data_IF_611177539285
#
_entry.id   IF_611177539285
#
_cell.length_a   1.000
_cell.length_b   1.000
_cell.length_c   1.000
_cell.angle_alpha   90.00
_cell.angle_beta   90.00
_cell.angle_gamma   90.00
#
_symmetry.space_group_name_H-M   'P 1'
#
loop_
_entity.id
_entity.type
_entity.pdbx_description
1 polymer ?
#
# COMPACT_ATOMS: atom_id res chain seq x y z
N UNK A 1 -1.41 -13.35 17.11
CA UNK A 1 -1.04 -13.71 15.56
C UNK A 1 -1.30 -12.49 14.41
N UNK A 2 0.37 -12.31 13.95
CA UNK A 2 0.96 -11.08 13.30
C UNK A 2 0.27 -11.25 12.20
N UNK A 3 -0.89 -11.28 11.10
CA UNK A 3 -1.30 -11.01 9.82
C UNK A 3 -0.08 -10.65 9.10
N UNK A 4 0.53 -11.22 8.46
CA UNK A 4 2.04 -10.50 7.38
C UNK A 4 0.96 -10.17 5.87
N UNK A 5 0.83 -8.98 5.43
CA UNK A 5 0.09 -8.56 4.47
C UNK A 5 0.93 -7.83 3.34
N UNK A 6 0.82 -8.89 2.69
CA UNK A 6 2.18 -8.73 1.08
C UNK A 6 1.46 -7.34 0.91
N UNK A 7 2.10 -6.42 0.40
CA UNK A 7 2.46 -4.90 -0.13
C UNK A 7 1.63 -4.37 -0.81
N UNK A 8 1.46 -5.91 -2.08
CA UNK A 8 0.94 -5.42 -3.08
C UNK A 8 -0.91 -5.48 -3.01
N UNK A 9 -1.51 -5.90 -1.70
CA UNK A 9 -2.68 -5.80 -1.45
C UNK A 9 -3.52 -4.10 -1.51
N UNK A 10 -2.47 -3.69 -0.65
CA UNK A 10 -2.63 -2.40 -0.47
C UNK A 10 -2.65 -1.60 -2.34
N UNK A 11 -1.77 -1.83 -3.17
CA UNK A 11 -1.45 -1.45 -4.10
C UNK A 11 -2.97 -2.16 -4.87
N UNK A 12 -3.19 -2.97 -4.86
CA UNK A 12 -4.74 -3.77 -5.60
C UNK A 12 -5.85 -2.66 -5.23
N UNK A 13 -5.98 -2.58 -3.96
CA UNK A 13 -6.76 -1.34 -3.68
C UNK A 13 -6.59 -0.21 -4.24
N UNK A 14 -5.64 0.31 -4.47
CA UNK A 14 -5.45 1.86 -5.40
C UNK A 14 -5.68 1.54 -6.98
N UNK A 15 -5.14 0.35 -7.40
CA UNK A 15 -5.17 0.41 -8.37
C UNK A 15 -6.48 0.05 -9.01
N UNK A 16 -7.69 -1.02 -8.18
CA UNK A 16 -9.31 -0.67 -8.77
C UNK A 16 -10.02 0.75 -8.08
N UNK A 17 -9.54 1.40 -6.93
CA UNK A 17 -9.93 2.67 -6.51
C UNK A 17 -9.02 3.62 -6.41
N UNK A 18 -8.32 4.89 -6.88
CA UNK A 18 -7.37 5.93 -6.53
C UNK A 18 -7.99 6.33 -5.45
N UNK A 19 -7.61 6.59 -4.11
CA UNK A 19 -8.08 7.17 -3.04
C UNK A 19 -6.72 7.69 -2.55
N UNK A 20 -6.52 8.75 -1.35
CA UNK A 20 -6.33 9.91 -0.92
C UNK A 20 -5.03 8.91 0.01
N UNK A 21 -4.19 9.44 0.61
CA UNK A 21 -3.25 9.10 1.64
C UNK A 21 -4.41 8.35 3.04
N UNK A 22 -4.56 9.61 3.74
CA UNK A 22 -5.86 9.09 4.68
C UNK A 22 -7.14 8.39 4.30
N UNK A 23 -8.02 7.86 3.25
CA UNK A 23 -9.36 7.22 2.88
C UNK A 23 -8.14 5.28 2.90
N UNK A 24 -6.96 5.65 2.16
CA UNK A 24 -6.07 4.41 2.39
C UNK A 24 -5.81 3.92 3.36
N UNK A 25 -5.45 4.72 4.23
CA UNK A 25 -5.06 4.29 5.66
C UNK A 25 -6.12 4.13 6.48
N UNK A 26 -7.69 4.72 6.13
CA UNK A 26 -8.82 3.80 7.04
C UNK A 26 -9.06 2.93 6.34
N UNK A 27 -8.88 2.56 5.17
CA UNK A 27 -9.39 1.49 4.04
C UNK A 27 -9.14 -0.23 4.61
N UNK A 28 -7.25 0.30 4.79
CA UNK A 28 -6.56 -0.34 5.44
C UNK A 28 -6.73 -1.03 6.50
N UNK A 29 -6.88 -0.19 7.39
CA UNK A 29 -6.95 -0.36 8.99
C UNK A 29 -8.28 -1.36 9.20
N UNK A 30 -9.73 -1.07 8.22
CA UNK A 30 -10.98 -1.76 8.03
C UNK A 30 -10.76 -2.64 7.53
N UNK A 31 -10.16 -3.03 6.48
CA UNK A 31 -9.95 -4.23 5.87
C UNK A 31 -8.81 -5.69 6.47
N UNK A 32 -7.44 -4.81 6.92
CA UNK A 32 -7.02 -5.86 7.51
C UNK A 32 -6.42 -5.46 9.08
N UNK A 33 -7.14 -4.85 9.13
CA UNK A 33 -7.10 -4.18 10.99
C UNK A 33 -5.45 -3.43 11.58
N UNK A 34 -5.86 -2.53 12.39
CA UNK A 34 -4.61 -1.64 12.97
C UNK A 34 -3.57 -2.21 13.57
N UNK A 35 -3.76 -3.77 13.43
CA UNK A 35 -2.42 -4.47 14.23
C UNK A 35 -2.16 -5.59 13.20
N UNK A 36 -2.40 -5.24 11.60
CA UNK A 36 -1.24 -5.52 10.76
C UNK A 36 -0.10 -5.41 10.45
N UNK A 37 1.09 -6.02 10.22
CA UNK A 37 2.53 -6.16 9.80
C UNK A 37 2.34 -6.04 8.00
N UNK A 38 3.12 -4.92 7.34
CA UNK A 38 3.13 -5.10 5.85
C UNK A 38 4.49 -6.04 5.44
N UNK A 39 4.65 -6.82 4.36
CA UNK A 39 6.04 -7.32 4.07
C UNK A 39 5.91 -7.46 2.35
N UNK A 40 6.84 -6.44 2.00
CA UNK A 40 6.92 -6.74 1.15
C UNK A 40 8.09 -7.96 0.33
N UNK A 41 8.27 -8.40 -1.04
CA UNK A 41 8.84 -9.39 -1.61
C UNK A 41 9.86 -9.73 -1.11
N UNK A 42 10.96 -8.75 -0.43
CA UNK A 42 12.45 -8.65 -0.17
C UNK A 42 12.42 -8.65 1.08
N UNK A 43 11.61 -7.93 2.19
CA UNK A 43 11.74 -7.13 3.40
C UNK A 43 9.75 -7.68 3.92
N UNK A 44 10.08 -7.82 5.53
CA UNK A 44 8.85 -7.74 6.00
C UNK A 44 8.94 -6.83 7.32
N UNK A 45 8.00 -6.70 8.53
CA UNK A 45 8.01 -5.84 9.31
C UNK A 45 7.63 -4.40 8.86
N UNK A 46 7.08 -3.72 8.08
CA UNK A 46 6.50 -2.66 7.51
C UNK A 46 5.42 -2.39 8.28
N UNK A 47 5.27 -1.39 8.82
CA UNK A 47 4.13 -0.49 9.61
C UNK A 47 3.36 0.14 8.93
N UNK A 48 2.00 0.71 8.16
CA UNK A 48 1.52 0.98 7.67
C UNK A 48 2.07 2.49 6.56
N UNK A 49 2.48 3.26 7.81
CA UNK A 49 3.12 4.49 7.33
C UNK A 49 4.31 4.59 6.87
N UNK A 50 5.41 3.11 7.53
CA UNK A 50 6.42 3.05 6.50
C UNK A 50 6.50 2.22 5.32
N UNK A 51 5.37 1.65 5.07
CA UNK A 51 4.82 1.10 4.01
C UNK A 51 4.81 2.36 2.79
N UNK A 52 3.45 3.04 3.15
CA UNK A 52 3.20 4.06 2.00
C UNK A 52 4.61 5.06 1.85
N UNK A 53 5.33 5.33 2.73
CA UNK A 53 6.75 6.03 2.31
C UNK A 53 7.44 5.17 1.61
N UNK A 54 7.38 3.92 1.78
CA UNK A 54 8.31 2.96 0.51
C UNK A 54 7.71 3.27 -0.39
N UNK A 55 6.12 3.01 -0.96
CA UNK A 55 5.39 3.39 -2.24
C UNK A 55 5.91 4.76 -2.91
N UNK A 56 6.22 5.99 -2.22
CA UNK A 56 6.46 7.28 -3.02
C UNK A 56 7.81 6.92 -3.12
N UNK A 57 9.01 6.14 -2.30
CA UNK A 57 9.94 6.57 -2.38
C UNK A 57 10.14 5.58 -3.58
N UNK A 58 9.72 4.43 -3.83
CA UNK A 58 10.01 3.53 -4.73
C UNK A 58 9.40 4.00 -6.80
N UNK A 59 8.59 5.19 -6.14
CA UNK A 59 7.95 5.89 -7.29
C UNK A 59 6.41 4.57 -7.69
N UNK A 60 5.69 3.33 -6.62
CA UNK A 60 4.77 2.59 -6.98
C UNK A 60 3.60 3.19 -7.19
N UNK A 61 3.68 4.71 -6.47
CA UNK A 61 2.11 5.08 -6.12
C UNK A 61 2.67 6.59 -6.87
N UNK A 62 1.85 7.07 -7.78
CA UNK A 62 1.45 8.59 -8.32
C UNK A 62 0.35 9.18 -7.89
N UNK A 63 0.67 10.06 -7.28
CA UNK A 63 -0.31 11.53 -7.56
C UNK A 63 -1.02 11.69 -8.78
N UNK A 64 -2.13 11.91 -8.70
CA UNK A 64 -3.09 12.00 -10.11
C UNK A 64 -4.07 12.65 -9.71
N UNK A 65 -4.58 13.89 -9.77
CA UNK A 65 -5.68 14.54 -9.97
C UNK A 65 -5.92 14.69 -7.98
N UNK A 66 -4.51 14.55 -7.56
CA UNK A 66 -5.09 15.01 -6.01
C UNK A 66 -5.05 13.30 -5.22
N UNK A 67 -5.29 12.16 -5.84
CA UNK A 67 -5.70 10.87 -5.73
C UNK A 67 -4.21 10.31 -5.50
N UNK A 68 -3.86 8.75 -4.72
CA UNK A 68 -2.87 8.29 -5.10
C UNK A 68 -3.61 7.26 -5.98
N UNK A 69 -2.68 7.13 -6.89
CA UNK A 69 -2.83 5.53 -7.94
C UNK A 69 -1.67 4.62 -8.00
N UNK A 70 -1.79 3.64 -8.33
CA UNK A 70 -0.79 3.00 -8.64
C UNK A 70 0.52 3.12 -9.71
N UNK A 71 1.34 3.13 -10.26
CA UNK A 71 2.22 3.33 -11.24
C UNK A 71 2.28 1.68 -11.62
N UNK A 72 1.57 1.05 -12.37
CA UNK A 72 1.63 -0.23 -13.02
C UNK A 72 2.44 -0.68 -13.68
N UNK A 73 3.61 0.17 -14.17
CA UNK A 73 4.68 0.13 -15.00
C UNK A 73 5.93 -0.19 -13.61
N UNK A 74 5.76 0.09 -12.30
CA UNK A 74 6.43 -0.20 -11.39
C UNK A 74 6.13 -1.11 -10.27
N UNK A 75 5.27 -1.33 -10.70
CA UNK A 75 4.90 -2.40 -9.68
C UNK A 75 5.19 -4.07 -10.13
N UNK A 76 5.78 -4.73 -9.24
CA UNK A 76 6.12 -6.20 -10.18
C UNK A 76 4.36 -7.10 -10.07
N UNK A 77 4.16 -7.50 -11.71
CA UNK A 77 3.10 -8.19 -11.36
C UNK A 77 3.33 -9.91 -11.13
N UNK A 78 4.15 -10.26 -9.99
CA UNK A 78 4.32 -11.53 -9.68
C UNK A 78 3.82 -12.09 -9.17
#
# INVERSE_FOLDING_TARGET
MATEIHAHAVLDLLREQPMSETELRELVNSEFGEEVRFRTCKLSGFDLDSLLEFFIKREKVILSDGKWTVNAARVCNH
#
